data_IF_714609305135
#
_entry.id   IF_714609305135
#
_cell.length_a   1.000
_cell.length_b   1.000
_cell.length_c   1.000
_cell.angle_alpha   90.00
_cell.angle_beta   90.00
_cell.angle_gamma   90.00
#
_symmetry.space_group_name_H-M   'P 1'
#
loop_
_entity.id
_entity.type
_entity.pdbx_description
1 polymer ?
#
# COMPACT_ATOMS: atom_id res chain seq x y z
N UNK A 1 -31.10 -13.83 -5.93
CA UNK A 1 -30.63 -12.94 -6.21
C UNK A 1 -29.58 -12.83 -4.91
N UNK A 2 -28.45 -13.07 -4.71
CA UNK A 2 -27.63 -12.54 -3.66
C UNK A 2 -26.91 -11.78 -3.60
N UNK A 3 -27.53 -10.35 -2.62
CA UNK A 3 -26.92 -9.61 -2.41
C UNK A 3 -25.92 -9.93 -1.60
N UNK A 4 -24.54 -9.99 -2.17
CA UNK A 4 -23.37 -9.61 -1.35
C UNK A 4 -23.25 -8.64 -0.55
N UNK A 5 -23.29 -8.27 0.57
CA UNK A 5 -22.87 -7.13 1.16
C UNK A 5 -21.88 -6.46 1.38
N UNK A 6 -21.86 -5.53 0.44
CA UNK A 6 -20.57 -4.58 0.27
C UNK A 6 -19.59 -4.40 1.35
N UNK A 7 -18.48 -5.29 1.23
CA UNK A 7 -17.71 -5.59 2.78
C UNK A 7 -17.29 -4.07 2.85
N UNK A 8 -17.85 -3.51 4.28
CA UNK A 8 -16.97 -2.23 5.19
C UNK A 8 -15.60 -1.98 5.06
N UNK A 9 -15.44 -0.55 4.94
CA UNK A 9 -14.45 -0.27 5.06
C UNK A 9 -13.42 -0.80 6.12
N UNK A 10 -13.87 -1.05 7.79
CA UNK A 10 -13.22 -1.17 8.66
C UNK A 10 -12.44 -3.12 8.23
N UNK A 11 -13.84 -3.75 7.43
CA UNK A 11 -13.03 -5.46 7.44
C UNK A 11 -12.07 -5.13 6.24
N UNK A 12 -11.82 -4.52 5.50
CA UNK A 12 -10.82 -3.81 4.07
C UNK A 12 -9.71 -3.61 5.33
N UNK A 13 -9.92 -2.77 5.70
CA UNK A 13 -8.23 -2.38 6.79
C UNK A 13 -8.03 -2.96 7.30
N UNK A 14 -8.80 -3.84 8.39
CA UNK A 14 -8.15 -5.15 9.07
C UNK A 14 -7.90 -6.03 8.50
N UNK A 15 -7.96 -6.04 7.33
CA UNK A 15 -7.60 -7.57 6.18
C UNK A 15 -6.41 -7.10 5.88
N UNK A 16 -6.33 -5.89 5.19
CA UNK A 16 -5.34 -5.09 4.94
C UNK A 16 -3.82 -4.83 6.05
N UNK A 17 -4.59 -4.84 7.38
CA UNK A 17 -3.47 -4.66 8.67
C UNK A 17 -3.22 -6.18 8.87
N UNK A 18 -3.77 -7.00 8.97
CA UNK A 18 -3.47 -8.52 9.05
C UNK A 18 -2.23 -9.53 8.88
N UNK A 19 -1.13 -9.57 9.87
CA UNK A 19 0.27 -10.04 9.01
C UNK A 19 -0.14 -11.47 8.60
N UNK A 20 -0.77 -12.15 8.67
CA UNK A 20 -1.57 -13.52 8.55
C UNK A 20 -2.04 -13.63 7.01
N UNK A 21 -2.55 -12.41 6.64
CA UNK A 21 -3.14 -12.73 5.45
C UNK A 21 -1.81 -12.81 3.81
N UNK A 22 -2.91 -13.53 3.69
CA UNK A 22 -1.86 -14.01 2.14
C UNK A 22 -1.82 -12.74 1.17
N UNK A 23 -0.43 -13.19 0.19
CA UNK A 23 -0.20 -11.88 -0.32
C UNK A 23 -0.86 -11.49 -1.68
N UNK A 24 -1.49 -13.00 -2.26
CA UNK A 24 -2.73 -12.82 -3.16
C UNK A 24 -4.20 -12.13 -2.69
N UNK A 25 -4.23 -11.52 -1.26
CA UNK A 25 -5.26 -11.05 -1.19
C UNK A 25 -4.97 -9.82 -0.82
N UNK A 26 -3.73 -9.22 -0.71
CA UNK A 26 -2.98 -8.07 -0.49
C UNK A 26 -3.34 -7.27 -1.52
N UNK A 27 -2.83 -8.00 -2.77
CA UNK A 27 -2.59 -7.83 -4.37
C UNK A 27 -3.63 -7.43 -4.32
N UNK A 28 -4.81 -8.09 -4.19
CA UNK A 28 -6.47 -7.45 -4.93
C UNK A 28 -7.22 -7.06 -3.89
N UNK A 29 -6.75 -6.64 -2.76
CA UNK A 29 -7.30 -5.59 -2.06
C UNK A 29 -6.36 -3.82 -2.67
N UNK A 30 -5.39 -4.13 -2.75
CA UNK A 30 -4.55 -2.78 -3.91
C UNK A 30 -5.41 -2.36 -5.22
N UNK A 31 -5.90 -3.41 -5.75
CA UNK A 31 -6.29 -3.64 -6.91
C UNK A 31 -7.80 -2.97 -6.96
N UNK A 32 -8.60 -3.34 -6.00
CA UNK A 32 -9.89 -3.17 -5.64
C UNK A 32 -10.13 -1.99 -5.24
N UNK A 33 -9.42 -1.68 -3.82
CA UNK A 33 -9.87 -1.35 -2.72
C UNK A 33 -8.47 -0.21 -2.18
N UNK A 34 -8.01 0.71 -3.39
CA UNK A 34 -6.78 1.15 -2.89
C UNK A 34 -6.44 2.42 -1.69
N UNK A 35 -7.33 2.65 -1.25
CA UNK A 35 -7.40 3.62 -0.07
C UNK A 35 -7.22 2.64 0.98
N UNK A 36 -8.31 1.65 1.00
CA UNK A 36 -8.17 1.25 2.68
C UNK A 36 -7.58 -0.04 2.73
N UNK A 37 -7.14 -0.56 1.57
CA UNK A 37 -5.47 -1.28 1.39
C UNK A 37 -4.31 -0.67 1.60
N UNK A 38 -3.90 1.02 1.37
CA UNK A 38 -3.20 1.58 2.03
C UNK A 38 -3.13 2.45 2.96
N UNK A 39 -3.94 2.28 3.71
CA UNK A 39 -4.67 2.71 5.20
C UNK A 39 -4.08 1.30 5.92
N UNK A 40 -4.44 0.26 5.74
CA UNK A 40 -3.59 -1.22 6.06
C UNK A 40 -2.43 -1.33 6.38
N UNK A 41 -2.37 -1.56 4.93
CA UNK A 41 -0.69 -1.71 5.09
C UNK A 41 0.08 -0.66 5.26
N UNK A 42 0.02 0.90 5.34
CA UNK A 42 1.03 1.45 6.01
C UNK A 42 1.05 1.38 7.78
N UNK A 43 -0.23 0.59 8.30
CA UNK A 43 0.62 0.15 9.51
C UNK A 43 1.15 -0.88 10.08
N UNK A 44 1.74 -1.82 8.66
CA UNK A 44 2.30 -2.78 9.35
C UNK A 44 3.81 -2.28 9.06
N UNK A 45 4.57 -3.47 10.30
CA UNK A 45 6.42 -2.79 10.34
C UNK A 45 7.01 -3.50 8.66
N UNK A 46 6.28 -4.79 8.35
CA UNK A 46 6.76 -5.01 7.23
C UNK A 46 5.72 -5.46 6.30
N UNK A 47 6.46 -5.47 5.20
CA UNK A 47 5.10 -6.03 3.64
C UNK A 47 5.76 -7.00 3.13
N UNK A 48 5.02 -7.86 2.97
CA UNK A 48 5.17 -9.24 2.03
C UNK A 48 6.25 -8.64 0.50
N UNK A 49 7.05 -9.54 0.15
CA UNK A 49 7.78 -9.24 -0.93
C UNK A 49 7.38 -8.62 -2.10
N UNK A 50 6.26 -9.93 -2.67
CA UNK A 50 5.43 -9.25 -3.59
C UNK A 50 4.30 -8.21 -3.47
N UNK A 51 4.43 -7.66 -2.64
CA UNK A 51 3.34 -6.29 -2.13
C UNK A 51 3.93 -5.26 -2.30
N UNK A 52 5.00 -5.36 -1.56
CA UNK A 52 6.25 -4.21 -1.87
C UNK A 52 6.70 -3.82 -3.09
N UNK A 53 6.89 -4.96 -3.90
CA UNK A 53 7.26 -5.16 -5.36
C UNK A 53 6.36 -4.66 -6.41
N UNK A 54 4.92 -4.69 -5.85
CA UNK A 54 3.68 -4.28 -6.96
C UNK A 54 3.87 -2.93 -6.58
N UNK A 55 3.82 -2.39 -5.23
CA UNK A 55 3.83 -1.12 -4.92
C UNK A 55 4.04 0.20 -5.69
N UNK A 56 5.34 0.11 -5.42
CA UNK A 56 6.14 1.24 -7.32
C UNK A 56 5.09 1.72 -7.73
N UNK A 57 4.78 0.78 -8.66
CA UNK A 57 4.01 0.50 -10.00
C UNK A 57 2.71 0.45 -9.91
N UNK A 58 2.14 1.33 -9.00
CA UNK A 58 0.48 1.13 -8.88
C UNK A 58 0.36 3.01 -9.12
N UNK A 59 -1.23 2.70 -9.53
CA UNK A 59 -1.60 3.92 -10.35
C UNK A 59 -2.04 4.97 -9.42
N UNK A 60 -2.40 4.45 -8.20
CA UNK A 60 -2.63 5.03 -6.86
C UNK A 60 -1.69 5.74 -6.33
N UNK A 61 -0.92 7.27 -6.48
CA UNK A 61 -0.36 7.39 -5.44
C UNK A 61 -0.06 7.61 -3.99
N UNK A 62 -1.02 7.61 -3.65
CA UNK A 62 -1.10 6.81 -2.58
C UNK A 62 -0.78 5.92 -1.74
N UNK A 63 -0.68 4.45 -2.88
CA UNK A 63 -0.20 3.42 -2.79
C UNK A 63 1.09 3.56 -3.18
N UNK A 64 1.87 3.79 -3.93
CA UNK A 64 3.47 4.66 -4.10
C UNK A 64 3.59 5.19 -2.87
N UNK A 65 2.83 6.37 -2.00
CA UNK A 65 3.79 7.24 -1.29
C UNK A 65 3.76 6.27 0.34
N UNK A 66 2.62 5.00 0.00
CA UNK A 66 3.28 4.61 1.28
C UNK A 66 4.71 3.25 1.42
N UNK A 67 5.38 3.62 0.28
CA UNK A 67 6.48 2.89 0.37
C UNK A 67 7.60 4.21 0.86
N UNK A 68 7.60 5.73 0.46
CA UNK A 68 8.42 6.57 0.61
C UNK A 68 8.38 6.59 2.31
N UNK A 69 7.56 6.39 3.00
CA UNK A 69 7.43 6.88 4.22
C UNK A 69 8.51 5.59 5.45
N UNK A 70 8.87 4.43 4.16
CA UNK A 70 9.13 3.38 4.69
C UNK A 70 10.72 3.23 4.87
N UNK A 71 11.47 3.08 5.80
CA UNK A 71 13.03 3.11 6.24
C UNK A 71 13.25 1.87 5.18
N UNK A 72 12.69 0.98 5.45
CA UNK A 72 13.41 -0.76 4.61
C UNK A 72 13.45 -0.55 2.92
N UNK A 73 13.59 0.76 2.06
CA UNK A 73 13.09 0.61 1.02
C UNK A 73 14.64 0.94 0.03
N UNK A 74 15.26 -0.17 -0.51
CA UNK A 74 16.55 0.17 -1.30
C UNK A 74 16.53 1.33 -1.67
N UNK A 75 17.66 1.57 -2.63
CA UNK A 75 18.06 3.39 -3.31
C UNK A 75 17.62 3.25 -4.24
N UNK A 76 17.41 2.26 -5.04
CA UNK A 76 16.65 2.37 -6.40
C UNK A 76 15.11 2.46 -6.27
N UNK A 77 14.66 1.77 -5.46
CA UNK A 77 12.95 2.21 -5.40
C UNK A 77 12.75 3.87 -5.05
N UNK A 78 13.88 4.18 -3.99
CA UNK A 78 13.69 5.28 -3.39
C UNK A 78 14.04 6.40 -4.15
N UNK A 79 14.92 6.21 -5.39
CA UNK A 79 15.26 7.45 -5.97
C UNK A 79 13.62 7.56 -7.10
N UNK A 80 13.38 6.09 -7.32
CA UNK A 80 12.16 6.28 -8.15
C UNK A 80 11.17 7.32 -7.29
N UNK A 81 11.28 7.24 -5.99
CA UNK A 81 9.60 8.00 -5.36
C UNK A 81 10.16 9.32 -5.24
N UNK A 82 11.13 9.47 -5.02
CA UNK A 82 12.01 11.02 -5.32
C UNK A 82 11.65 11.62 -6.53
N UNK A 83 11.57 10.85 -7.51
CA UNK A 83 11.34 11.31 -9.01
C UNK A 83 9.77 11.01 -9.20
N UNK A 84 9.12 10.79 -8.35
CA UNK A 84 7.12 10.46 -8.51
C UNK A 84 6.75 12.30 -9.17
N UNK A 85 5.73 11.32 -10.28
CA UNK A 85 5.03 12.46 -10.58
C UNK A 85 4.34 13.12 -9.60
N UNK A 86 3.71 12.25 -8.70
CA UNK A 86 2.58 12.58 -7.92
C UNK A 86 3.71 13.50 -6.41
N UNK A 87 3.44 14.95 -6.71
CA UNK A 87 4.42 15.70 -5.04
C UNK A 87 3.95 15.22 -4.00
N UNK A 88 2.81 14.66 -3.74
CA UNK A 88 2.36 14.10 -2.51
C UNK A 88 3.61 12.38 -2.00
N UNK A 89 3.67 11.96 -2.84
CA UNK A 89 4.79 10.83 -3.12
C UNK A 89 6.10 11.34 -3.14
N UNK A 90 6.74 12.34 -3.43
CA UNK A 90 8.15 13.16 -3.14
C UNK A 90 7.97 13.60 -1.61
N UNK A 91 7.09 13.77 -0.85
CA UNK A 91 6.90 14.89 0.36
C UNK A 91 7.10 14.09 1.26
N UNK A 92 6.56 12.70 1.05
CA UNK A 92 6.46 11.48 2.16
C UNK A 92 8.03 11.29 2.71
N UNK A 93 9.05 11.53 2.07
CA UNK A 93 10.50 11.26 3.16
C UNK A 93 11.10 11.76 3.55
N UNK A 94 9.63 12.41 4.54
CA UNK A 94 10.41 13.58 5.62
C UNK A 94 10.59 12.01 6.65
N UNK A 95 11.48 12.31 7.08
CA UNK A 95 11.71 11.46 8.32
C UNK A 95 10.82 12.08 10.13
N UNK A 96 10.37 11.57 10.53
CA UNK A 96 9.84 12.31 11.83
C UNK A 96 10.97 12.95 12.63
#
# INVERSE_FOLDING_TARGET
MTGEAEPTTSVLRGLARNPAAPDEVLLRLLALWPDQAYAGLSRRAELPPRVRDAMPRHPSPRVRGALAARPAVDARTRAALLADPAWRVRLLDRPA
#
